data_IF_891370239598
#
_entry.id   IF_891370239598
#
_cell.length_a   1.000
_cell.length_b   1.000
_cell.length_c   1.000
_cell.angle_alpha   90.00
_cell.angle_beta   90.00
_cell.angle_gamma   90.00
#
_symmetry.space_group_name_H-M   'P 1'
#
loop_
_entity.id
_entity.type
_entity.pdbx_description
1 polymer ?
#
# COMPACT_ATOMS: atom_id res chain seq x y z
N UNK A 1 4.41 -9.54 30.84
CA UNK A 1 4.11 -8.58 29.84
C UNK A 1 3.13 -9.40 28.74
N UNK A 2 2.02 -8.13 28.77
CA UNK A 2 0.96 -8.80 28.24
C UNK A 2 1.15 -8.73 26.61
N UNK A 3 0.35 -9.94 25.58
CA UNK A 3 0.65 -9.76 24.17
C UNK A 3 0.49 -8.81 22.98
N UNK A 4 -0.53 -7.84 23.67
CA UNK A 4 -0.62 -6.77 22.46
C UNK A 4 0.26 -5.78 23.20
N UNK A 5 1.18 -5.45 24.42
CA UNK A 5 2.15 -5.22 25.00
C UNK A 5 3.75 -5.29 23.95
N UNK A 6 3.61 -6.89 23.42
CA UNK A 6 4.94 -7.68 23.52
C UNK A 6 4.28 -7.51 21.71
N UNK A 7 3.66 -7.43 20.81
CA UNK A 7 3.36 -7.25 19.38
C UNK A 7 3.37 -5.68 19.32
N UNK A 8 3.34 -4.47 20.13
CA UNK A 8 3.50 -2.90 19.82
C UNK A 8 5.08 -2.67 20.04
N UNK A 9 5.39 -3.72 20.70
CA UNK A 9 6.88 -3.47 21.13
C UNK A 9 7.88 -4.30 20.13
N UNK A 10 7.58 -5.09 19.18
CA UNK A 10 7.85 -6.22 18.09
C UNK A 10 7.69 -5.37 16.75
N UNK A 11 6.60 -4.81 16.28
CA UNK A 11 6.23 -3.58 15.44
C UNK A 11 7.11 -2.38 15.25
N UNK A 12 7.11 -1.83 16.97
CA UNK A 12 8.02 -0.64 16.94
C UNK A 12 9.53 -0.81 16.17
N UNK A 13 9.99 -2.05 15.96
CA UNK A 13 11.42 -2.21 15.52
C UNK A 13 11.37 -2.22 14.04
N UNK A 14 12.72 -2.10 13.46
CA UNK A 14 12.63 -1.46 11.78
C UNK A 14 12.25 -2.85 11.32
N UNK A 15 12.10 -2.62 9.73
CA UNK A 15 11.79 -3.72 8.86
C UNK A 15 10.69 -4.91 9.89
N UNK A 16 10.36 -4.75 10.80
CA UNK A 16 9.70 -5.81 11.49
C UNK A 16 8.09 -5.99 10.51
N UNK A 17 7.95 -7.36 10.06
CA UNK A 17 6.11 -7.43 10.21
C UNK A 17 5.69 -8.55 10.50
N UNK A 18 4.59 -8.80 11.13
CA UNK A 18 3.29 -10.04 11.83
C UNK A 18 3.04 -10.70 10.12
N UNK A 19 2.61 -12.31 10.68
CA UNK A 19 1.87 -13.00 9.75
C UNK A 19 1.68 -14.35 10.27
N UNK A 20 1.09 -15.21 9.80
CA UNK A 20 0.71 -16.62 10.11
C UNK A 20 1.27 -17.49 9.31
N UNK A 21 2.34 -17.83 9.34
CA UNK A 21 2.96 -18.56 8.18
C UNK A 21 2.77 -20.09 8.34
N UNK A 22 2.05 -20.88 9.95
CA UNK A 22 2.38 -21.84 9.56
C UNK A 22 0.77 -22.65 9.88
N UNK A 23 0.04 -21.62 10.24
CA UNK A 23 -1.38 -21.48 10.80
C UNK A 23 -2.53 -20.39 11.03
N UNK A 24 -3.47 -20.91 11.38
CA UNK A 24 -4.44 -19.60 11.98
C UNK A 24 -4.16 -18.96 13.31
N UNK A 25 -3.13 -19.50 14.23
CA UNK A 25 -2.93 -19.07 15.72
C UNK A 25 -1.73 -18.95 16.23
N UNK A 26 -0.44 -18.82 15.50
CA UNK A 26 0.48 -18.85 15.40
C UNK A 26 0.80 -17.58 14.70
N UNK A 27 1.10 -16.19 15.27
CA UNK A 27 1.69 -15.07 14.92
C UNK A 27 2.92 -14.92 15.06
N UNK A 28 3.52 -14.79 14.10
CA UNK A 28 4.83 -15.04 13.68
C UNK A 28 5.31 -13.22 13.65
N UNK A 29 6.12 -12.78 13.89
CA UNK A 29 7.05 -11.82 13.37
C UNK A 29 8.35 -11.92 13.12
N UNK A 30 8.56 -11.40 12.05
CA UNK A 30 9.64 -11.37 10.84
C UNK A 30 10.38 -10.05 10.50
N UNK A 31 11.40 -9.81 10.80
CA UNK A 31 12.73 -8.60 10.16
C UNK A 31 13.24 -8.80 8.64
N UNK A 32 12.37 -8.39 7.84
CA UNK A 32 12.36 -8.42 6.60
C UNK A 32 11.72 -9.89 5.62
N UNK A 33 12.87 -11.23 5.75
CA UNK A 33 11.98 -11.77 5.33
C UNK A 33 12.22 -13.29 6.36
N UNK A 34 12.65 -12.97 7.91
CA UNK A 34 13.49 -14.06 8.79
C UNK A 34 12.79 -13.62 10.21
N UNK A 35 11.99 -14.99 10.18
CA UNK A 35 11.44 -15.36 11.53
C UNK A 35 12.54 -14.72 13.07
N UNK A 36 12.20 -14.06 13.56
CA UNK A 36 13.01 -13.58 15.23
C UNK A 36 11.85 -14.08 16.54
N UNK A 37 10.43 -13.81 16.21
CA UNK A 37 9.70 -14.19 17.73
C UNK A 37 8.27 -14.93 16.55
N UNK A 38 8.18 -15.63 17.73
CA UNK A 38 6.49 -16.19 17.59
C UNK A 38 6.09 -16.13 18.96
N UNK A 39 4.25 -16.53 18.84
CA UNK A 39 3.46 -16.92 20.12
C UNK A 39 2.12 -17.50 19.72
N UNK A 40 2.29 -18.57 19.98
CA UNK A 40 1.01 -19.03 20.06
C UNK A 40 -0.76 -18.17 20.57
N UNK A 41 -1.37 -17.58 19.43
CA UNK A 41 -2.56 -16.84 20.30
C UNK A 41 -3.86 -17.52 21.31
N UNK A 42 -4.08 -19.16 21.00
CA UNK A 42 -4.42 -19.79 21.86
C UNK A 42 -3.90 -20.48 22.93
N UNK A 43 -2.64 -19.93 23.05
CA UNK A 43 -2.03 -20.27 24.05
C UNK A 43 -0.60 -19.09 24.42
N UNK A 44 -0.74 -18.09 24.63
CA UNK A 44 -0.25 -17.23 25.29
C UNK A 44 0.40 -16.42 26.16
N UNK A 45 0.96 -17.74 26.49
CA UNK A 45 1.66 -17.83 28.07
C UNK A 45 2.86 -17.87 27.76
N UNK A 46 3.50 -18.10 26.78
CA UNK A 46 4.44 -18.79 26.30
C UNK A 46 5.18 -17.72 24.61
N UNK A 47 6.41 -17.24 24.72
CA UNK A 47 6.97 -16.45 23.30
C UNK A 47 8.05 -17.74 22.77
N UNK A 48 8.05 -17.87 21.56
CA UNK A 48 9.78 -18.09 21.31
C UNK A 48 10.39 -17.13 20.44
N UNK A 49 11.49 -16.89 21.12
CA UNK A 49 12.51 -16.11 20.35
C UNK A 49 14.06 -16.62 19.99
N UNK A 50 14.61 -16.12 19.02
CA UNK A 50 16.15 -16.14 18.73
C UNK A 50 17.06 -15.91 19.93
N UNK A 51 17.94 -16.55 20.26
CA UNK A 51 19.15 -16.20 21.31
C UNK A 51 20.85 -16.96 20.52
N UNK A 52 21.07 -15.86 21.35
CA UNK A 52 22.98 -16.35 20.75
C UNK A 52 22.82 -17.57 21.57
N UNK A 53 23.81 -18.48 21.51
CA UNK A 53 23.57 -20.31 22.01
C UNK A 53 24.50 -20.02 23.47
N UNK A 54 24.93 -19.15 23.99
CA UNK A 54 25.90 -19.57 24.90
C UNK A 54 24.66 -18.45 25.94
N UNK A 55 24.34 -17.29 25.40
CA UNK A 55 23.16 -16.73 26.14
C UNK A 55 22.03 -17.16 26.52
N UNK A 56 21.93 -18.09 25.55
CA UNK A 56 20.83 -18.90 25.91
C UNK A 56 20.84 -20.49 27.22
N UNK A 57 22.08 -20.79 27.21
CA UNK A 57 22.27 -21.37 28.55
C UNK A 57 22.49 -20.54 29.73
N UNK A 58 22.90 -19.40 29.42
CA UNK A 58 22.89 -18.95 30.83
C UNK A 58 21.71 -18.49 31.29
N UNK A 59 20.46 -17.69 30.66
CA UNK A 59 19.26 -17.45 30.69
C UNK A 59 18.44 -18.53 31.12
N UNK A 60 18.76 -19.93 30.82
CA UNK A 60 18.06 -21.23 31.47
C UNK A 60 18.61 -21.59 32.65
N UNK A 61 19.29 -21.48 32.80
CA UNK A 61 20.15 -21.50 34.47
C UNK A 61 19.34 -20.53 35.78
N UNK A 62 19.52 -19.35 34.85
CA UNK A 62 18.92 -18.77 35.62
C UNK A 62 17.51 -18.23 36.13
N UNK A 63 16.27 -18.69 35.17
CA UNK A 63 15.44 -18.35 35.12
C UNK A 63 14.33 -19.41 34.85
N UNK A 64 13.44 -19.78 35.61
CA UNK A 64 12.77 -21.18 35.34
C UNK A 64 11.71 -21.09 34.35
N UNK A 65 11.48 -20.10 34.24
CA UNK A 65 10.38 -19.27 33.05
C UNK A 65 11.09 -19.38 31.66
N UNK A 66 12.47 -19.75 31.65
CA UNK A 66 13.09 -20.07 29.90
C UNK A 66 13.94 -21.36 29.99
N UNK A 67 13.19 -22.08 28.70
CA UNK A 67 13.33 -23.36 28.19
C UNK A 67 13.44 -23.55 26.85
N UNK A 68 14.16 -24.40 26.61
CA UNK A 68 14.51 -24.53 24.58
C UNK A 68 13.14 -24.90 24.43
N UNK A 69 12.77 -23.88 23.14
CA UNK A 69 11.73 -24.13 22.61
C UNK A 69 11.40 -25.18 21.74
N UNK A 70 10.48 -26.10 22.00
CA UNK A 70 10.27 -27.32 22.01
C UNK A 70 10.25 -27.48 20.63
N UNK A 71 9.40 -26.72 19.77
CA UNK A 71 9.25 -26.95 17.83
C UNK A 71 10.76 -26.56 16.93
N UNK A 72 11.43 -26.01 17.40
CA UNK A 72 12.59 -25.49 17.08
C UNK A 72 14.21 -25.76 17.39
N UNK A 73 15.58 -25.71 16.78
CA UNK A 73 16.25 -25.97 17.53
C UNK A 73 16.93 -25.25 18.68
N UNK A 74 16.76 -25.84 20.23
CA UNK A 74 17.31 -25.64 21.21
C UNK A 74 18.30 -25.07 21.50
N UNK A 75 19.53 -24.92 20.74
CA UNK A 75 20.83 -24.37 20.84
C UNK A 75 20.34 -22.41 20.52
N UNK A 76 19.51 -22.12 19.67
CA UNK A 76 18.77 -21.20 18.90
C UNK A 76 17.92 -20.44 19.57
N UNK A 77 16.85 -20.91 20.22
CA UNK A 77 15.54 -20.51 20.61
C UNK A 77 15.42 -20.86 21.77
N UNK A 78 14.91 -20.15 22.38
CA UNK A 78 14.62 -20.39 23.78
C UNK A 78 12.76 -20.04 23.78
N UNK A 79 12.13 -20.49 24.41
CA UNK A 79 10.05 -20.39 24.71
C UNK A 79 10.45 -19.35 26.48
N UNK A 80 10.32 -18.46 26.45
CA UNK A 80 10.22 -17.70 27.85
C UNK A 80 8.53 -17.19 28.06
N UNK A 81 8.38 -17.75 29.23
CA UNK A 81 6.75 -17.97 29.90
C UNK A 81 6.59 -15.97 30.54
N UNK A 82 5.86 -15.94 29.67
CA UNK A 82 5.17 -14.27 29.85
C UNK A 82 4.58 -14.18 31.58
N UNK A 83 4.01 -15.11 32.35
CA UNK A 83 3.94 -15.04 33.62
C UNK A 83 4.56 -15.85 34.38
N UNK A 84 6.05 -15.63 34.44
CA UNK A 84 7.31 -16.31 35.51
C UNK A 84 8.24 -15.66 36.29
N UNK A 85 8.74 -16.14 36.48
CA UNK A 85 10.05 -15.20 37.20
C UNK A 85 11.21 -14.62 36.23
N UNK A 86 10.70 -14.33 34.75
CA UNK A 86 11.14 -13.49 33.63
C UNK A 86 10.92 -11.95 33.98
N UNK A 87 11.13 -10.86 34.22
CA UNK A 87 10.77 -9.49 34.45
C UNK A 87 10.32 -9.06 32.67
N UNK A 88 9.39 -8.58 32.74
CA UNK A 88 9.08 -7.44 31.82
C UNK A 88 10.21 -7.20 30.89
N UNK A 89 10.98 -6.56 31.62
CA UNK A 89 12.20 -5.42 31.26
C UNK A 89 13.46 -6.65 30.57
N UNK A 90 13.18 -7.52 30.59
CA UNK A 90 13.88 -8.84 30.47
C UNK A 90 13.72 -9.43 29.39
N UNK A 91 12.32 -9.43 29.17
CA UNK A 91 11.15 -9.63 28.13
C UNK A 91 11.76 -9.13 26.61
N UNK A 92 11.46 -7.42 27.03
CA UNK A 92 12.06 -6.58 26.16
C UNK A 92 13.12 -6.75 25.27
N UNK A 93 14.21 -6.77 26.47
CA UNK A 93 15.51 -6.89 26.14
C UNK A 93 16.07 -8.04 25.21
N UNK A 94 15.03 -9.37 25.44
CA UNK A 94 15.63 -10.70 24.49
C UNK A 94 14.46 -10.74 23.43
N UNK A 95 13.75 -9.62 23.39
CA UNK A 95 13.32 -9.44 21.85
C UNK A 95 14.09 -8.77 21.15
N UNK A 96 14.97 -7.55 21.62
CA UNK A 96 16.26 -6.87 21.32
C UNK A 96 17.14 -7.50 20.76
N UNK A 97 17.83 -8.59 21.76
CA UNK A 97 18.91 -9.78 21.39
C UNK A 97 18.17 -10.20 20.16
N UNK A 98 16.72 -10.93 20.15
CA UNK A 98 16.52 -11.90 19.38
C UNK A 98 16.46 -11.25 17.71
N UNK A 99 15.87 -10.01 17.55
CA UNK A 99 15.94 -9.39 16.65
C UNK A 99 17.57 -8.81 16.09
N UNK A 100 18.10 -8.61 16.57
CA UNK A 100 19.50 -8.30 16.53
C UNK A 100 20.33 -9.60 16.31
N UNK A 101 20.56 -10.63 16.53
CA UNK A 101 20.90 -11.58 16.21
C UNK A 101 20.49 -12.15 14.88
N UNK A 102 19.26 -11.94 14.29
CA UNK A 102 18.60 -12.26 12.83
C UNK A 102 18.79 -10.97 11.96
N UNK A 103 19.07 -9.79 12.65
CA UNK A 103 19.44 -8.57 11.73
C UNK A 103 21.07 -9.07 11.03
N UNK A 104 22.03 -9.27 12.31
CA UNK A 104 23.39 -9.52 11.90
C UNK A 104 23.53 -10.32 11.01
N UNK A 105 23.12 -11.35 11.09
CA UNK A 105 23.24 -12.70 10.18
C UNK A 105 22.46 -12.09 8.41
N UNK A 106 22.04 -11.20 8.37
CA UNK A 106 21.26 -11.02 6.88
C UNK A 106 22.50 -10.77 5.80
N UNK A 107 21.82 -11.66 4.81
CA UNK A 107 22.93 -11.77 3.48
C UNK A 107 22.70 -10.14 3.42
N UNK A 108 23.79 -10.18 2.13
CA UNK A 108 23.88 -8.85 1.02
C UNK A 108 22.28 -8.41 0.54
N UNK A 109 21.80 -9.02 0.03
CA UNK A 109 20.16 -8.70 -0.97
C UNK A 109 19.23 -7.89 0.69
N UNK A 110 19.16 -9.03 1.91
CA UNK A 110 18.60 -8.89 2.91
C UNK A 110 18.87 -7.40 3.51
N UNK A 111 19.96 -7.07 3.29
CA UNK A 111 20.62 -5.92 4.23
C UNK A 111 20.32 -4.34 2.99
N UNK A 112 20.61 -4.93 1.87
CA UNK A 112 20.19 -3.92 0.83
C UNK A 112 18.38 -3.07 0.97
N UNK A 113 17.44 -4.43 1.53
CA UNK A 113 16.78 -3.90 1.86
C UNK A 113 15.85 -3.20 3.12
N UNK A 114 16.62 -3.92 3.95
CA UNK A 114 16.60 -3.47 5.31
C UNK A 114 16.96 -2.22 5.86
N UNK A 115 18.03 -1.76 4.76
CA UNK A 115 18.67 -0.51 4.49
C UNK A 115 17.43 0.46 4.00
N UNK A 116 17.06 0.21 2.97
CA UNK A 116 16.08 1.26 1.94
C UNK A 116 14.53 1.27 2.86
N UNK A 117 14.39 0.10 4.31
CA UNK A 117 13.42 0.70 4.58
C UNK A 117 13.37 2.14 5.66
N UNK A 118 12.83 2.96 6.05
CA UNK A 118 13.20 4.06 6.63
C UNK A 118 12.22 3.61 7.77
N UNK A 119 13.01 4.04 9.02
CA UNK A 119 12.22 4.28 10.18
C UNK A 119 10.66 4.78 10.23
N UNK A 120 10.28 5.60 9.66
CA UNK A 120 9.28 6.39 8.95
C UNK A 120 8.50 5.16 8.05
N UNK A 121 8.50 4.13 7.62
CA UNK A 121 8.10 3.38 6.77
C UNK A 121 7.04 2.25 7.79
N UNK A 122 7.48 1.90 9.22
CA UNK A 122 6.77 1.01 10.10
C UNK A 122 6.10 1.46 11.09
N UNK A 123 6.30 2.89 11.76
CA UNK A 123 5.31 3.46 12.44
C UNK A 123 3.87 3.77 12.08
N UNK A 124 4.13 3.59 10.36
CA UNK A 124 3.00 3.68 9.83
C UNK A 124 2.22 2.83 9.44
N UNK A 125 2.46 1.18 9.70
CA UNK A 125 1.73 -0.22 9.67
C UNK A 125 1.11 -0.25 11.29
N UNK A 126 1.50 -0.47 12.26
CA UNK A 126 0.87 -0.44 13.42
C UNK A 126 0.19 0.38 13.80
N UNK A 127 -0.41 1.71 13.54
CA UNK A 127 -1.03 2.91 13.77
C UNK A 127 -2.24 2.73 12.72
N UNK A 128 -2.87 2.31 11.93
CA UNK A 128 -3.37 2.89 11.24
C UNK A 128 -4.62 1.88 10.74
N UNK A 129 -4.19 0.65 11.75
CA UNK A 129 -5.21 -0.44 11.61
C UNK A 129 -6.33 -0.18 12.53
N UNK A 130 -6.34 0.52 13.14
CA UNK A 130 -7.69 0.68 14.22
C UNK A 130 -9.12 0.61 13.93
N UNK A 131 -9.30 1.99 12.81
CA UNK A 131 -10.59 2.28 12.54
C UNK A 131 -10.56 2.99 11.37
N UNK A 132 -10.82 1.74 10.01
CA UNK A 132 -11.18 2.24 8.83
C UNK A 132 -12.79 1.54 8.74
N UNK A 133 -13.83 2.41 8.14
CA UNK A 133 -15.07 2.30 8.28
C UNK A 133 -15.42 0.85 7.66
N UNK A 134 -16.21 0.29 7.63
CA UNK A 134 -16.59 -1.10 7.20
C UNK A 134 -17.30 -0.98 5.77
N UNK A 135 -16.94 -1.09 4.34
CA UNK A 135 -16.69 -0.92 3.43
C UNK A 135 -18.44 -1.25 3.07
N UNK A 136 -18.97 -0.19 2.02
CA UNK A 136 -20.53 -0.20 1.38
C UNK A 136 -20.72 -1.10 0.14
N UNK A 137 -21.04 -2.32 0.48
CA UNK A 137 -21.38 -3.20 -0.70
C UNK A 137 -22.50 -3.12 -1.18
N UNK A 138 -22.53 -3.19 -2.95
CA UNK A 138 -23.49 -3.17 -3.46
C UNK A 138 -23.53 -3.86 -4.48
N UNK A 139 -24.43 -5.14 -5.11
CA UNK A 139 -24.78 -5.85 -5.93
C UNK A 139 -24.40 -5.07 -7.54
N UNK A 140 -25.23 -4.31 -7.72
CA UNK A 140 -25.34 -3.35 -9.22
C UNK A 140 -25.53 -1.58 -8.44
N UNK A 141 -24.95 -0.66 -9.43
CA UNK A 141 -24.57 0.93 -9.52
C UNK A 141 -24.54 1.33 -10.73
N UNK A 142 -25.21 2.59 -10.41
CA UNK A 142 -24.66 2.90 -12.34
C UNK A 142 -23.30 3.61 -11.77
N UNK A 143 -22.74 4.01 -10.61
CA UNK A 143 -21.57 4.42 -10.70
C UNK A 143 -21.15 4.51 -8.87
N UNK A 144 -20.31 3.93 -8.80
CA UNK A 144 -19.77 3.89 -7.17
C UNK A 144 -18.99 5.20 -6.72
N UNK A 145 -18.96 6.24 -7.63
CA UNK A 145 -18.62 7.55 -7.46
C UNK A 145 -19.85 8.43 -7.24
N UNK A 146 -20.86 8.03 -8.17
CA UNK A 146 -22.21 8.88 -7.96
C UNK A 146 -22.84 8.71 -6.81
N UNK A 147 -22.81 7.37 -6.58
CA UNK A 147 -23.49 6.98 -5.29
C UNK A 147 -23.13 7.22 -3.55
N UNK A 148 -21.55 6.82 -3.87
CA UNK A 148 -20.77 7.99 -2.63
C UNK A 148 -21.29 9.27 -2.52
N UNK A 149 -21.44 10.42 -3.43
CA UNK A 149 -21.92 11.64 -3.89
C UNK A 149 -23.04 11.64 -3.19
N UNK A 150 -23.79 10.90 -3.75
CA UNK A 150 -25.66 10.84 -3.29
C UNK A 150 -25.75 10.99 -1.56
N UNK A 151 -24.52 9.91 -0.94
CA UNK A 151 -24.80 9.28 0.08
C UNK A 151 -23.81 10.44 0.76
N UNK A 152 -22.91 11.53 0.77
CA UNK A 152 -22.52 11.95 1.20
C UNK A 152 -23.71 13.51 1.44
N UNK A 153 -24.51 13.86 0.18
CA UNK A 153 -25.45 14.86 0.08
C UNK A 153 -26.70 14.53 1.16
N UNK A 154 -26.91 13.38 1.21
CA UNK A 154 -28.14 12.99 2.28
C UNK A 154 -27.68 12.81 3.54
N UNK A 155 -26.22 12.34 4.11
CA UNK A 155 -26.47 12.17 5.65
C UNK A 155 -24.48 12.38 5.51
N UNK A 156 -24.12 12.69 6.55
CA UNK A 156 -23.07 12.64 7.17
C UNK A 156 -22.23 11.31 7.37
N UNK A 157 -21.20 11.26 6.41
CA UNK A 157 -20.17 10.03 5.78
C UNK A 157 -18.79 10.52 6.71
N UNK A 158 -18.43 9.01 7.06
CA UNK A 158 -17.14 9.27 7.70
C UNK A 158 -15.96 9.39 6.25
N UNK A 159 -14.94 9.99 7.33
CA UNK A 159 -13.39 10.22 5.98
C UNK A 159 -13.43 8.36 5.92
N UNK A 160 -12.96 8.17 5.01
CA UNK A 160 -12.26 6.74 4.56
C UNK A 160 -13.42 6.01 4.04
N UNK A 161 -14.71 6.61 4.26
CA UNK A 161 -15.88 5.14 3.90
C UNK A 161 -15.82 5.15 2.46
N UNK A 162 -15.40 3.86 2.09
CA UNK A 162 -15.72 3.05 0.94
C UNK A 162 -16.82 2.55 0.52
N UNK A 163 -17.19 2.36 -0.40
CA UNK A 163 -18.25 1.44 -1.64
C UNK A 163 -17.74 0.91 -3.11
N UNK A 164 -17.96 -0.29 -2.91
CA UNK A 164 -17.68 -1.12 -3.94
C UNK A 164 -18.76 -1.87 -4.61
N UNK A 165 -18.75 -2.20 -5.85
CA UNK A 165 -19.81 -3.17 -6.56
C UNK A 165 -19.48 -4.20 -6.92
N UNK A 166 -20.08 -5.25 -7.86
CA UNK A 166 -19.81 -6.52 -8.71
C UNK A 166 -20.24 -5.87 -9.92
N UNK A 167 -20.86 -4.78 -10.13
CA UNK A 167 -21.47 -4.41 -11.17
C UNK A 167 -21.97 -2.50 -11.66
N UNK A 168 -21.33 -1.73 -12.61
CA UNK A 168 -21.98 -0.48 -12.57
C UNK A 168 -22.05 -0.42 -13.91
N UNK A 169 -23.37 -0.35 -14.30
CA UNK A 169 -23.84 0.18 -15.46
C UNK A 169 -23.17 1.20 -16.19
N UNK A 170 -22.85 1.76 -15.71
CA UNK A 170 -22.73 3.28 -16.26
C UNK A 170 -21.43 3.87 -15.79
N UNK A 171 -20.56 2.83 -15.69
CA UNK A 171 -18.94 3.44 -15.32
C UNK A 171 -18.34 3.91 -16.06
N UNK A 172 -17.59 4.93 -15.10
CA UNK A 172 -16.99 6.12 -16.01
C UNK A 172 -15.68 6.36 -15.83
N UNK A 173 -14.90 6.59 -16.63
CA UNK A 173 -13.89 7.34 -16.91
C UNK A 173 -13.64 8.77 -16.89
N UNK A 174 -12.50 9.32 -17.06
CA UNK A 174 -12.25 10.73 -16.98
C UNK A 174 -12.41 11.38 -18.74
N UNK A 175 -13.22 12.33 -18.71
CA UNK A 175 -13.72 13.01 -19.69
C UNK A 175 -14.60 12.42 -20.34
N UNK A 176 -15.58 11.54 -19.73
CA UNK A 176 -16.44 11.01 -20.94
C UNK A 176 -16.36 9.21 -20.99
N UNK A 177 -14.65 8.76 -20.80
CA UNK A 177 -14.59 7.62 -21.04
C UNK A 177 -15.68 6.58 -20.65
N UNK A 178 -15.87 5.19 -20.97
CA UNK A 178 -16.17 4.03 -19.86
C UNK A 178 -15.59 3.73 -19.41
N UNK A 179 -15.98 2.30 -18.55
CA UNK A 179 -15.26 1.90 -18.42
C UNK A 179 -15.36 0.08 -18.19
N UNK A 180 -15.11 -0.65 -19.15
CA UNK A 180 -15.04 -1.78 -19.04
C UNK A 180 -14.96 -2.51 -17.73
N UNK A 181 -15.97 -4.00 -17.67
CA UNK A 181 -15.81 -5.23 -16.00
C UNK A 181 -17.37 -5.52 -16.21
N UNK A 182 -16.41 -6.89 -16.71
CA UNK A 182 -17.39 -7.91 -16.21
C UNK A 182 -18.39 -8.23 -14.71
N UNK A 183 -19.30 -8.86 -14.61
CA UNK A 183 -20.27 -8.70 -13.58
C UNK A 183 -19.17 -9.36 -12.30
N UNK A 184 -18.54 -8.75 -11.36
CA UNK A 184 -18.09 -9.66 -10.24
C UNK A 184 -16.26 -10.07 -10.47
N UNK A 185 -16.09 -9.28 -11.76
CA UNK A 185 -14.75 -9.79 -11.96
C UNK A 185 -13.45 -8.83 -11.56
N UNK A 186 -13.49 -7.40 -11.47
CA UNK A 186 -12.70 -6.46 -10.69
C UNK A 186 -13.51 -5.82 -9.93
N UNK A 187 -12.86 -5.36 -8.96
CA UNK A 187 -13.08 -3.86 -7.78
C UNK A 187 -13.07 -2.78 -8.49
N UNK A 188 -14.50 -2.98 -8.29
CA UNK A 188 -14.77 -1.43 -8.43
C UNK A 188 -15.76 -0.67 -7.24
N UNK A 189 -14.60 0.45 -6.94
CA UNK A 189 -14.82 1.17 -5.59
C UNK A 189 -14.66 2.58 -5.62
N UNK A 190 -15.56 3.65 -5.08
CA UNK A 190 -15.22 4.49 -4.52
C UNK A 190 -14.76 5.64 -3.22
N UNK A 191 -13.90 5.92 -2.55
CA UNK A 191 -13.85 6.69 -1.19
C UNK A 191 -13.93 8.57 -1.09
N UNK A 192 -14.31 8.34 -0.23
CA UNK A 192 -14.51 9.58 0.49
C UNK A 192 -13.63 10.01 1.18
N UNK A 193 -12.75 11.77 0.89
CA UNK A 193 -12.04 12.71 2.10
C UNK A 193 -12.27 13.67 2.11
N UNK A 194 -11.65 14.10 3.60
CA UNK A 194 -12.24 15.41 3.75
C UNK A 194 -10.98 16.48 4.37
N UNK A 195 -10.40 16.94 2.73
CA UNK A 195 -9.10 17.71 3.14
C UNK A 195 -9.18 19.11 3.12
N UNK A 196 -9.66 19.34 4.16
CA UNK A 196 -10.18 20.67 4.16
C UNK A 196 -8.46 21.61 4.76
N UNK A 197 -7.62 20.93 4.94
CA UNK A 197 -6.35 21.47 5.20
C UNK A 197 -5.86 21.60 3.44
N UNK A 198 -6.09 21.06 2.44
CA UNK A 198 -5.64 21.41 1.02
C UNK A 198 -5.94 22.22 0.14
N UNK A 199 -5.00 22.91 -0.12
CA UNK A 199 -5.39 24.04 -1.45
C UNK A 199 -5.72 23.28 -2.69
N UNK A 200 -6.75 23.96 -2.88
CA UNK A 200 -7.17 23.35 -4.36
C UNK A 200 -6.34 23.25 -5.34
N UNK A 201 -5.87 24.16 -5.47
CA UNK A 201 -4.35 24.28 -6.64
C UNK A 201 -2.99 23.37 -6.17
N UNK A 202 -3.47 22.30 -4.58
CA UNK A 202 -2.47 21.31 -4.21
C UNK A 202 -3.14 20.19 -5.15
N UNK A 203 -4.58 20.19 -5.27
CA UNK A 203 -5.47 18.84 -5.18
C UNK A 203 -4.92 17.68 -6.05
N UNK A 204 -3.48 17.68 -7.02
CA UNK A 204 -2.80 16.76 -7.49
C UNK A 204 -2.46 15.67 -6.04
N UNK A 205 -2.09 16.12 -5.00
CA UNK A 205 -1.52 14.98 -4.11
C UNK A 205 -2.55 14.33 -3.62
N UNK A 206 -3.66 14.37 -4.07
CA UNK A 206 -4.80 13.19 -4.07
C UNK A 206 -4.92 12.42 -5.12
N UNK A 207 -4.55 12.43 -6.28
CA UNK A 207 -4.26 11.88 -7.41
C UNK A 207 -2.46 10.85 -6.99
N UNK A 208 -1.79 11.63 -6.12
CA UNK A 208 -0.58 10.61 -5.81
C UNK A 208 -1.06 10.05 -5.15
N UNK A 209 -1.32 10.45 -3.93
CA UNK A 209 -1.45 9.58 -2.95
C UNK A 209 -2.80 8.20 -3.31
N UNK A 210 -3.49 8.24 -4.37
CA UNK A 210 -4.56 6.91 -4.93
C UNK A 210 -3.58 6.47 -5.35
N UNK A 211 -2.52 7.02 -6.76
CA UNK A 211 -1.95 6.30 -7.68
C UNK A 211 -0.77 5.17 -6.50
N UNK A 212 -0.36 5.74 -5.69
CA UNK A 212 0.78 4.88 -4.97
C UNK A 212 0.26 4.12 -3.87
N UNK A 213 -1.35 4.57 -3.69
CA UNK A 213 -1.82 3.21 -2.66
C UNK A 213 -1.89 1.60 -3.19
N UNK A 214 -2.44 2.09 -4.82
CA UNK A 214 -2.88 1.31 -5.83
C UNK A 214 -1.42 0.48 -6.04
N UNK A 215 -0.24 1.33 -6.62
CA UNK A 215 0.65 0.91 -7.42
C UNK A 215 1.25 0.19 -6.19
N UNK A 216 1.44 0.18 -4.65
CA UNK A 216 2.10 -0.46 -3.50
C UNK A 216 1.39 -1.88 -3.46
N UNK A 217 -0.06 -1.22 -3.42
CA UNK A 217 -0.77 -2.84 -3.00
C UNK A 217 -0.80 -3.91 -4.37
N UNK A 218 -0.35 -3.30 -5.68
CA UNK A 218 -0.65 -4.37 -6.61
C UNK A 218 0.68 -4.80 -7.29
N UNK A 219 1.76 -3.87 -6.93
CA UNK A 219 3.06 -4.80 -6.66
C UNK A 219 3.74 -5.76 -5.55
N UNK A 220 2.54 -6.14 -4.66
CA UNK A 220 2.81 -7.08 -3.81
C UNK A 220 2.32 -8.47 -4.42
N UNK A 221 1.48 -8.19 -5.94
CA UNK A 221 1.07 -9.43 -6.46
C UNK A 221 1.73 -9.94 -7.69
N UNK A 222 2.11 -8.87 -8.05
CA UNK A 222 3.07 -8.88 -9.64
C UNK A 222 4.19 -8.04 -9.45
N UNK A 223 5.26 -8.06 -10.34
CA UNK A 223 6.13 -7.69 -10.56
C UNK A 223 6.46 -6.74 -11.57
N UNK A 224 6.63 -4.95 -12.27
CA UNK A 224 6.64 -4.36 -12.82
C UNK A 224 5.44 -3.71 -12.94
N UNK A 225 4.84 -3.48 -12.16
CA UNK A 225 3.76 -2.66 -11.53
C UNK A 225 4.41 -0.69 -11.34
N UNK A 226 3.87 0.12 -12.84
CA UNK A 226 4.07 1.39 -12.53
C UNK A 226 2.92 2.56 -12.52
N UNK A 227 2.97 3.61 -12.18
CA UNK A 227 2.50 4.49 -12.22
C UNK A 227 2.37 5.40 -13.81
N UNK A 228 1.25 5.54 -14.59
CA UNK A 228 1.39 6.50 -15.76
C UNK A 228 0.47 7.78 -15.38
N UNK A 229 1.38 8.84 -15.19
CA UNK A 229 0.63 9.74 -15.20
C UNK A 229 -0.28 10.19 -15.83
N UNK A 230 -1.30 10.59 -15.20
CA UNK A 230 -1.56 11.83 -13.67
C UNK A 230 -1.73 10.09 -12.61
N UNK A 231 -2.67 9.31 -13.09
CA UNK A 231 -3.24 8.24 -11.83
C UNK A 231 -3.70 6.93 -12.44
N UNK A 232 -2.96 6.58 -14.07
CA UNK A 232 -3.16 5.17 -14.18
C UNK A 232 -2.16 4.36 -13.46
N UNK A 233 -2.63 2.88 -13.67
CA UNK A 233 -1.54 2.01 -13.27
C UNK A 233 -1.40 0.77 -14.36
N UNK A 234 0.21 0.71 -14.38
CA UNK A 234 -0.02 -0.11 -15.71
C UNK A 234 1.12 -1.45 -15.00
N UNK A 235 0.91 -2.11 -15.84
CA UNK A 235 1.45 -3.46 -16.18
C UNK A 235 2.20 -3.31 -16.95
N UNK A 236 4.13 -3.07 -16.90
CA UNK A 236 4.75 -2.99 -17.58
C UNK A 236 3.91 -2.08 -19.28
N UNK A 237 3.32 -2.23 -20.24
CA UNK A 237 2.66 -1.33 -21.64
C UNK A 237 1.32 -1.74 -21.36
N UNK A 238 0.60 -2.06 -20.46
CA UNK A 238 -0.45 -2.82 -20.43
C UNK A 238 -1.50 -1.60 -19.06
N UNK A 239 -2.79 -1.42 -19.33
CA UNK A 239 -3.43 -0.98 -18.65
C UNK A 239 -3.96 -1.82 -17.61
N UNK A 240 -3.66 -1.31 -15.96
CA UNK A 240 -4.54 -2.79 -15.20
C UNK A 240 -5.54 -1.59 -13.92
N UNK A 241 -5.17 -0.44 -13.83
CA UNK A 241 -6.03 0.54 -13.24
C UNK A 241 -6.09 1.88 -13.47
N UNK A 242 -7.60 2.22 -13.46
CA UNK A 242 -8.04 4.03 -13.60
C UNK A 242 -8.56 4.53 -12.65
N UNK A 243 -8.02 5.76 -12.36
CA UNK A 243 -8.54 6.64 -11.01
C UNK A 243 -9.39 7.98 -11.82
N UNK A 244 -10.65 8.27 -11.16
CA UNK A 244 -11.17 9.34 -11.15
C UNK A 244 -11.32 10.19 -10.05
N UNK A 245 -10.64 11.30 -10.27
CA UNK A 245 -11.21 11.90 -8.40
C UNK A 245 -12.33 13.09 -9.00
N UNK A 246 -13.26 13.24 -8.28
CA UNK A 246 -14.07 14.30 -8.34
C UNK A 246 -13.69 15.26 -6.64
N UNK A 247 -13.56 16.51 -6.94
CA UNK A 247 -13.38 17.23 -5.94
C UNK A 247 -14.56 18.37 -5.78
N UNK A 248 -15.20 18.77 -4.25
CA UNK A 248 -15.84 19.94 -4.21
C UNK A 248 -15.03 20.97 -3.43
N UNK A 249 -15.03 22.48 -4.10
CA UNK A 249 -14.60 23.22 -2.92
C UNK A 249 -15.08 23.89 -2.03
N UNK A 250 -14.76 24.51 -1.29
CA UNK A 250 -15.03 25.40 -0.22
C UNK A 250 -13.45 26.61 -0.17
N UNK A 251 -14.20 27.88 -0.14
CA UNK A 251 -13.14 28.85 -0.78
C UNK A 251 -12.08 28.59 -1.83
N UNK A 252 -11.25 28.42 -1.37
CA UNK A 252 -9.17 27.96 -1.72
C UNK A 252 -9.31 26.34 -1.48
N UNK A 253 -10.06 25.99 -0.27
CA UNK A 253 -9.57 24.36 -0.32
C UNK A 253 -11.01 23.28 -0.96
N UNK A 254 -10.32 21.95 -0.44
CA UNK A 254 -10.88 21.24 -0.76
C UNK A 254 -11.58 21.18 0.17
N UNK A 255 -13.57 20.95 0.25
CA UNK A 255 -14.16 20.19 1.54
C UNK A 255 -14.20 18.88 1.09
N UNK A 256 -14.47 18.19 -0.20
CA UNK A 256 -14.50 17.11 -0.12
C UNK A 256 -13.94 16.24 -1.67
N UNK A 257 -13.10 15.10 -1.40
CA UNK A 257 -13.02 14.65 -2.68
C UNK A 257 -13.03 12.94 -2.49
N UNK A 258 -13.91 12.64 -3.79
CA UNK A 258 -14.49 12.03 -4.05
C UNK A 258 -13.76 10.83 -5.05
N UNK A 259 -13.16 9.89 -4.77
CA UNK A 259 -11.80 9.02 -5.70
C UNK A 259 -12.35 7.80 -6.06
N UNK A 260 -12.84 7.56 -7.02
CA UNK A 260 -13.42 6.21 -8.00
C UNK A 260 -12.47 5.31 -8.33
N UNK A 261 -12.32 4.37 -8.55
CA UNK A 261 -11.20 3.46 -8.68
C UNK A 261 -11.83 2.09 -9.08
N UNK A 262 -11.17 1.51 -10.77
CA UNK A 262 -11.95 0.04 -11.27
C UNK A 262 -10.02 0.18 -11.54
N UNK A 263 -10.31 -1.48 -10.85
CA UNK A 263 -9.11 -2.46 -10.68
C UNK A 263 -9.00 -3.82 -11.29
N UNK A 264 -8.64 -3.69 -12.38
CA UNK A 264 -8.88 -5.20 -13.06
C UNK A 264 -8.23 -6.05 -12.23
N UNK A 265 -8.78 -6.93 -12.22
CA UNK A 265 -8.54 -8.19 -10.95
C UNK A 265 -8.91 -9.63 -11.93
N UNK A 266 -9.89 -10.12 -12.35
CA UNK A 266 -10.35 -11.56 -12.43
C UNK A 266 -11.01 -11.43 -13.92
N UNK A 267 -10.84 -10.52 -14.38
CA UNK A 267 -11.35 -10.43 -16.00
C UNK A 267 -10.80 -11.19 -16.42
N UNK A 268 -11.04 -11.96 -17.74
CA UNK A 268 -10.51 -13.09 -18.78
C UNK A 268 -10.61 -12.86 -19.91
N UNK A 269 -11.42 -11.36 -20.26
CA UNK A 269 -11.10 -11.01 -21.71
C UNK A 269 -11.59 -9.75 -21.91
N UNK A 270 -10.94 -8.42 -22.54
CA UNK A 270 -11.77 -7.74 -22.60
C UNK A 270 -11.95 -7.17 -24.11
N UNK A 271 -13.23 -6.62 -24.09
CA UNK A 271 -13.54 -6.57 -25.79
C UNK A 271 -13.89 -5.06 -26.15
N UNK A 272 -14.04 -4.24 -25.23
CA UNK A 272 -13.92 -2.85 -25.56
C UNK A 272 -12.75 -2.38 -26.45
N UNK A 273 -12.77 -0.69 -26.45
CA UNK A 273 -11.75 -0.06 -27.63
C UNK A 273 -10.75 0.44 -26.57
N UNK A 274 -11.14 -0.32 -25.04
CA UNK A 274 -9.72 0.48 -23.97
C UNK A 274 -8.55 0.53 -24.74
N UNK A 275 -7.72 1.08 -24.31
CA UNK A 275 -6.51 0.69 -24.78
C UNK A 275 -5.62 -0.24 -24.11
N UNK A 276 -5.13 -0.84 -24.53
CA UNK A 276 -4.00 -1.94 -23.44
C UNK A 276 -4.55 -2.66 -22.17
N UNK A 277 -5.54 -2.89 -22.06
CA UNK A 277 -6.32 -3.21 -20.91
C UNK A 277 -5.58 -4.63 -20.32
N UNK A 278 -5.08 -4.83 -19.00
CA UNK A 278 -4.84 -6.07 -18.36
C UNK A 278 -5.41 -6.45 -17.26
N UNK A 279 -5.78 -7.90 -16.38
CA UNK A 279 -6.05 -8.09 -15.01
C UNK A 279 -4.65 -8.70 -14.58
N UNK A 280 -4.86 -8.92 -13.17
CA UNK A 280 -4.00 -9.54 -12.37
C UNK A 280 -4.22 -11.15 -12.90
N UNK A 281 -5.55 -11.52 -13.34
CA UNK A 281 -5.65 -12.96 -13.44
C UNK A 281 -5.00 -13.35 -14.82
N UNK A 282 -5.14 -12.32 -15.97
CA UNK A 282 -4.50 -12.39 -17.40
C UNK A 282 -2.78 -12.66 -17.04
N UNK A 283 -2.31 -11.81 -15.62
CA UNK A 283 -0.69 -11.60 -15.63
C UNK A 283 -0.19 -13.19 -15.08
N UNK A 284 -1.12 -12.97 -13.75
CA UNK A 284 -0.73 -14.25 -12.16
C UNK A 284 -1.13 -15.70 -12.67
N UNK A 285 -2.40 -15.76 -13.47
CA UNK A 285 -3.30 -17.18 -13.58
C UNK A 285 -4.12 -17.37 -12.40
N UNK A 286 -4.38 -16.48 -11.43
CA UNK A 286 -5.16 -16.58 -10.13
C UNK A 286 -6.05 -15.41 -9.73
N UNK A 287 -7.11 -16.54 -9.04
CA UNK A 287 -8.34 -15.35 -9.30
C UNK A 287 -7.86 -14.38 -7.05
N UNK A 288 -8.77 -13.32 -7.16
CA UNK A 288 -8.39 -12.23 -6.12
C UNK A 288 -9.63 -12.18 -5.26
N UNK A 289 -9.72 -12.25 -3.75
CA UNK A 289 -10.82 -11.64 -3.19
C UNK A 289 -10.70 -9.87 -3.09
N UNK A 290 -11.59 -9.70 -3.85
CA UNK A 290 -12.43 -8.16 -3.93
C UNK A 290 -11.85 -7.32 -2.82
N UNK A 291 -12.79 -8.06 -1.46
CA UNK A 291 -12.40 -7.21 -0.57
C UNK A 291 -11.53 -7.25 -0.03
N UNK A 292 -10.95 -7.94 0.17
CA UNK A 292 -9.10 -8.08 0.39
C UNK A 292 -8.42 -7.10 0.04
N UNK A 293 -8.21 -7.25 -1.84
CA UNK A 293 -7.59 -6.09 -2.19
C UNK A 293 -8.15 -4.68 -1.50
N UNK A 294 -9.33 -4.42 -1.67
CA UNK A 294 -10.29 -3.01 -1.08
C UNK A 294 -9.51 -2.80 0.31
N UNK A 295 -8.96 -3.93 1.09
CA UNK A 295 -8.95 -3.64 2.48
C UNK A 295 -7.64 -3.45 2.61
N UNK A 296 -6.55 -3.55 1.90
CA UNK A 296 -5.36 -3.40 1.86
C UNK A 296 -4.82 -2.22 0.96
N UNK A 297 -5.64 -1.93 0.06
CA UNK A 297 -5.65 -0.36 -0.39
C UNK A 297 -6.37 0.93 0.06
N UNK A 298 -7.26 0.25 1.12
CA UNK A 298 -7.92 1.54 1.99
C UNK A 298 -6.77 1.79 2.80
N UNK A 299 -6.25 1.17 3.93
CA UNK A 299 -5.30 1.10 4.63
C UNK A 299 -3.80 1.56 4.12
N UNK A 300 -3.80 1.65 2.68
CA UNK A 300 -2.53 2.35 2.12
C UNK A 300 -3.25 3.40 1.87
N UNK A 301 -4.19 3.72 1.35
CA UNK A 301 -4.70 5.49 1.21
C UNK A 301 -4.82 5.85 2.51
N UNK A 302 -5.56 5.65 3.70
CA UNK A 302 -5.41 6.12 5.05
C UNK A 302 -3.52 6.40 5.25
N UNK A 303 -2.93 5.51 5.36
CA UNK A 303 -1.45 6.24 5.71
C UNK A 303 -1.17 7.09 4.82
N UNK A 304 -0.78 7.13 3.02
CA UNK A 304 -0.59 8.38 2.60
C UNK A 304 -1.50 9.45 2.91
N UNK A 305 -2.53 9.43 3.27
CA UNK A 305 -3.32 10.53 3.32
C UNK A 305 -3.27 11.51 4.46
N UNK A 306 -2.49 10.66 5.59
CA UNK A 306 -2.00 11.12 6.91
C UNK A 306 -0.53 11.54 6.91
N UNK A 307 0.20 11.17 5.57
CA UNK A 307 1.43 11.66 5.03
C UNK A 307 1.06 12.83 4.79
N UNK A 308 0.13 13.16 4.03
CA UNK A 308 -0.50 14.60 3.12
C UNK A 308 -1.01 15.55 4.55
N UNK A 309 -1.78 14.98 5.28
CA UNK A 309 -2.18 15.48 6.57
C UNK A 309 -1.07 16.24 6.93
N UNK A 310 0.27 15.54 7.52
CA UNK A 310 1.34 15.94 8.17
C UNK A 310 2.28 16.57 7.43
N UNK A 311 1.96 17.20 6.22
CA UNK A 311 2.58 18.44 5.33
C UNK A 311 4.08 17.69 4.83
N UNK A 312 3.62 16.17 4.59
CA UNK A 312 4.71 14.93 4.05
C UNK A 312 5.02 15.43 2.64
N UNK A 313 4.74 16.18 1.64
CA UNK A 313 4.52 16.84 0.70
C UNK A 313 5.68 15.97 -0.48
N UNK A 314 6.92 16.58 -0.23
CA UNK A 314 7.77 15.92 -0.82
C UNK A 314 8.58 14.93 -0.65
N UNK A 315 7.51 13.66 0.22
CA UNK A 315 8.17 12.21 0.27
C UNK A 315 7.41 11.79 -1.07
N UNK A 316 5.85 12.21 -0.54
CA UNK A 316 4.46 12.25 -1.36
C UNK A 316 5.56 11.74 -3.00
N UNK A 317 5.77 13.45 -3.01
CA UNK A 317 6.39 13.52 -4.63
C UNK A 317 7.58 12.60 -5.24
N UNK A 318 8.37 12.56 -4.51
CA UNK A 318 9.83 11.81 -4.32
C UNK A 318 9.27 10.28 -4.26
N UNK A 319 8.70 9.49 -3.91
CA UNK A 319 8.01 8.41 -4.12
C UNK A 319 6.95 8.41 -5.53
N UNK A 320 6.21 9.13 -5.81
CA UNK A 320 5.22 9.13 -6.75
C UNK A 320 6.40 9.21 -8.47
N UNK A 321 7.13 9.90 -8.44
CA UNK A 321 8.65 10.03 -8.72
C UNK A 321 8.74 8.91 -9.43
N UNK A 322 9.41 8.19 -8.24
CA UNK A 322 10.23 6.97 -8.47
C UNK A 322 9.49 5.86 -8.96
N UNK A 323 8.61 5.92 -8.82
CA UNK A 323 7.85 4.45 -9.49
C UNK A 323 6.73 4.84 -10.53
N UNK A 324 6.99 6.13 -11.21
CA UNK A 324 6.35 6.55 -12.94
C UNK A 324 7.22 5.64 -13.84
N UNK A 325 5.67 5.43 -14.76
CA UNK A 325 5.87 4.46 -16.42
C UNK A 325 6.51 5.77 -16.71
N UNK A 326 7.79 5.00 -17.79
CA UNK A 326 8.78 5.86 -18.44
C UNK A 326 9.68 6.42 -17.45
N UNK A 327 10.00 6.29 -16.31
CA UNK A 327 10.74 7.57 -15.36
C UNK A 327 11.96 7.80 -16.45
N UNK A 328 12.80 6.83 -16.80
CA UNK A 328 13.89 6.78 -17.28
C UNK A 328 14.30 6.61 -18.27
N UNK A 329 14.68 7.36 -19.57
CA UNK A 329 15.02 6.68 -20.95
C UNK A 329 14.43 8.09 -21.61
N UNK A 330 14.07 8.13 -22.92
CA UNK A 330 13.87 8.67 -23.88
C UNK A 330 12.25 7.96 -24.74
N UNK A 331 11.17 8.58 -24.46
CA UNK A 331 10.42 7.77 -25.18
C UNK A 331 9.41 8.66 -25.73
N UNK A 332 8.59 7.85 -26.76
CA UNK A 332 7.86 8.79 -27.79
C UNK A 332 6.53 9.49 -27.28
N UNK A 333 6.03 10.35 -27.90
CA UNK A 333 4.97 11.51 -27.09
C UNK A 333 4.35 12.06 -28.25
N UNK A 334 3.22 11.90 -28.18
CA UNK A 334 2.36 13.23 -28.61
C UNK A 334 1.68 14.23 -28.05
N UNK A 335 1.97 15.49 -28.89
CA UNK A 335 1.35 16.68 -28.18
C UNK A 335 0.46 16.96 -29.25
N UNK A 336 -0.11 18.24 -29.37
CA UNK A 336 -0.91 19.30 -30.58
C UNK A 336 0.08 19.45 -31.68
N UNK A 337 1.58 19.51 -31.57
CA UNK A 337 2.43 19.99 -32.60
C UNK A 337 2.52 18.83 -33.34
N UNK A 338 2.56 17.37 -32.95
CA UNK A 338 3.39 16.09 -33.49
C UNK A 338 3.74 15.21 -32.35
N UNK A 339 4.32 14.06 -32.76
CA UNK A 339 5.04 13.15 -32.49
C UNK A 339 6.40 13.93 -31.86
N UNK A 340 7.15 13.47 -31.03
CA UNK A 340 8.43 13.47 -30.34
C UNK A 340 8.78 12.51 -29.09
N UNK A 341 10.20 12.58 -28.94
CA UNK A 341 11.07 11.95 -28.14
C UNK A 341 11.35 13.21 -26.84
N UNK A 342 10.89 12.18 -25.73
CA UNK A 342 11.36 12.87 -24.34
C UNK A 342 11.47 11.77 -23.02
N UNK A 343 12.79 12.98 -22.07
CA UNK A 343 12.26 12.23 -21.29
C UNK A 343 11.62 12.54 -20.33
N UNK A 344 10.79 12.34 -19.03
CA UNK A 344 10.41 12.70 -17.65
C UNK A 344 11.77 13.43 -16.71
N UNK A 345 11.10 14.63 -16.76
CA UNK A 345 12.26 15.70 -15.45
C UNK A 345 11.32 15.86 -14.77
N UNK A 346 10.23 15.68 -14.49
CA UNK A 346 9.74 16.22 -12.90
C UNK A 346 7.82 16.16 -13.15
N UNK A 347 7.56 16.72 -12.10
CA UNK A 347 5.85 16.80 -12.07
C UNK A 347 5.92 18.09 -10.86
N UNK A 348 5.35 19.10 -11.43
CA UNK A 348 5.28 20.32 -10.73
C UNK A 348 3.85 19.73 -9.39
N UNK A 349 4.10 20.81 -8.39
CA UNK A 349 2.59 20.63 -7.76
C UNK A 349 1.56 21.08 -8.13
N UNK A 350 1.47 21.67 -9.21
CA UNK A 350 0.26 21.86 -9.72
C UNK A 350 -0.84 20.33 -10.36
N UNK A 351 0.84 19.65 -10.39
CA UNK A 351 0.54 18.01 -11.48
C UNK A 351 0.82 18.56 -13.08
N UNK A 352 0.78 19.36 -13.38
CA UNK A 352 1.85 19.53 -14.36
C UNK A 352 2.74 18.34 -15.06
N UNK A 353 3.44 17.66 -16.37
CA UNK A 353 4.32 16.55 -16.41
C UNK A 353 5.13 17.55 -17.15
N UNK A 354 6.61 17.33 -16.92
CA UNK A 354 7.44 18.01 -17.39
C UNK A 354 8.49 17.40 -17.91
N UNK A 355 8.48 17.59 -19.48
CA UNK A 355 9.52 16.74 -20.51
C UNK A 355 10.43 17.90 -20.89
N UNK A 356 11.52 16.77 -21.37
CA UNK A 356 12.74 17.47 -21.95
C UNK A 356 12.68 16.54 -23.27
N UNK A 357 12.93 16.92 -24.15
CA UNK A 357 13.37 16.02 -25.63
C UNK A 357 14.96 16.17 -25.67
N UNK A 358 15.36 15.57 -26.58
CA UNK A 358 16.53 15.32 -27.01
C UNK A 358 17.61 16.45 -27.22
N UNK A 359 17.10 17.64 -27.50
CA UNK A 359 17.70 19.16 -27.82
C UNK A 359 18.01 19.57 -26.23
N UNK A 360 17.35 19.10 -25.11
CA UNK A 360 17.07 19.97 -23.57
C UNK A 360 16.23 20.90 -23.94
N UNK A 361 15.80 20.91 -24.58
CA UNK A 361 13.90 21.63 -24.79
C UNK A 361 13.09 20.99 -23.66
N UNK A 362 12.59 21.67 -22.74
CA UNK A 362 11.60 21.69 -21.87
C UNK A 362 9.96 22.41 -22.26
N UNK A 363 9.07 21.46 -21.69
CA UNK A 363 7.77 20.97 -21.97
C UNK A 363 7.09 21.12 -20.81
N UNK A 364 6.14 21.89 -20.72
CA UNK A 364 5.23 21.50 -19.00
C UNK A 364 3.95 21.06 -19.93
N UNK A 365 3.23 19.75 -19.58
CA UNK A 365 2.24 19.00 -20.27
C UNK A 365 0.57 19.56 -18.91
N UNK A 366 -0.38 20.49 -18.71
CA UNK A 366 -1.46 19.72 -18.11
C UNK A 366 -2.22 18.54 -18.57
N UNK A 367 -3.17 17.94 -18.09
CA UNK A 367 -3.59 16.67 -18.07
C UNK A 367 -4.22 16.79 -19.41
N UNK A 368 -3.70 15.39 -19.95
CA UNK A 368 -4.31 15.39 -21.69
C UNK A 368 -3.91 15.70 -22.43
N UNK A 369 -2.79 17.30 -22.01
CA UNK A 369 -2.41 17.55 -23.23
C UNK A 369 -1.13 17.05 -23.91
N UNK A 370 -0.73 15.62 -23.61
CA UNK A 370 0.56 15.39 -24.13
C UNK A 370 -0.28 13.88 -23.76
N UNK A 371 0.02 12.62 -24.77
CA UNK A 371 -0.09 11.31 -25.29
C UNK A 371 1.11 10.47 -25.47
N UNK A 372 0.83 9.41 -24.40
CA UNK A 372 2.35 8.33 -24.32
C UNK A 372 1.86 7.58 -25.51
N UNK A 373 3.02 6.93 -26.31
CA UNK A 373 2.74 6.59 -27.90
C UNK A 373 3.31 5.00 -26.56
N UNK A 374 2.59 3.94 -27.43
CA UNK A 374 2.57 2.79 -27.16
C UNK A 374 4.19 2.17 -28.05
#
# INVERSE_FOLDING_TARGET
>A
MDIEALRQYCLSKKAVTECFPFDETTLVFKVVDRMFLLVDLEHPDCVSMKCNPDYAIELREHYNGIEGAYHFNKKYWNQVALNSDVPDSLIRELIDHSYEEVVGKFTKKQRDVFNKISASFQENISIFSEHLPEPVFLHETNSTNSYLDELCNNSSVEELTSVYTDFQTAGRGQRGNSWESEDGANLLFSFVLYPDFLEARKQFYLSQITALALQEVLSQYTDGIRIKWPNDIYWKDKKICGTLIENDLTGIHISRSISGTGVNLNQERFISDAPNPVSLFQITGQRYDRKEILHQLMERVAHYYTLLKNGETELIASRYQDVLYRKEGFYPYTDKDGSFRARICGIEPSGALILEDESGKRREYMFKEVSFEL
#
